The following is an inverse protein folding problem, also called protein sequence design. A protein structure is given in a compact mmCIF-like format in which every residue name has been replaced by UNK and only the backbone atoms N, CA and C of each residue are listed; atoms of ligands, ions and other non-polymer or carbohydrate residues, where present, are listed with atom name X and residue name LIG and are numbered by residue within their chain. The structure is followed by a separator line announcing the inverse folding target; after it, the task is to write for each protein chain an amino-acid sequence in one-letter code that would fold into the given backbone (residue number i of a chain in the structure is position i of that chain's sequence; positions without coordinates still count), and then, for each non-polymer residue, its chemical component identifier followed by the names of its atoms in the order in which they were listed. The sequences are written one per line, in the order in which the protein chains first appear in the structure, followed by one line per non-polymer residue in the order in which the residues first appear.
data_IF_161272031740
#
_entry.id   IF_161272031740
#
_cell.length_a   1.000
_cell.length_b   1.000
_cell.length_c   1.000
_cell.angle_alpha   90.00
_cell.angle_beta   90.00
_cell.angle_gamma   90.00
#
_symmetry.space_group_name_H-M   'P 1'
#
loop_
_entity.id
_entity.type
_entity.pdbx_description
1 polymer ?
#
# COMPACT_ATOMS: atom_id res chain seq x y z
N UNK A 1 4.05 -7.23 -18.89
CA UNK A 1 4.31 -6.05 -18.61
C UNK A 1 5.83 -6.10 -17.91
N UNK A 2 6.80 -5.01 -18.59
CA UNK A 2 8.33 -5.24 -17.93
C UNK A 2 7.83 -4.01 -16.41
N UNK A 3 9.03 -5.17 -15.13
CA UNK A 3 8.44 -3.72 -13.93
C UNK A 3 9.42 -2.78 -13.64
N UNK A 4 8.97 -1.91 -13.56
CA UNK A 4 9.39 -0.23 -13.61
C UNK A 4 9.98 -0.08 -12.09
N UNK A 5 9.15 -0.27 -11.04
CA UNK A 5 9.30 0.11 -9.47
C UNK A 5 8.67 -1.64 -8.69
N UNK A 6 9.16 -1.69 -7.82
CA UNK A 6 8.67 -2.33 -6.57
C UNK A 6 8.20 -2.09 -5.28
N UNK A 7 6.97 -2.10 -4.75
CA UNK A 7 6.36 -1.44 -3.45
C UNK A 7 6.60 -2.46 -2.33
N UNK A 8 7.09 -2.22 -1.04
CA UNK A 8 7.26 -2.85 0.24
C UNK A 8 5.58 -2.64 0.80
N UNK A 9 4.88 -3.41 0.91
CA UNK A 9 3.50 -3.39 1.65
C UNK A 9 3.22 -3.70 2.72
N UNK A 10 2.82 -2.68 3.72
CA UNK A 10 2.51 -3.62 5.15
C UNK A 10 1.03 -2.90 5.58
N UNK A 11 0.40 -4.20 6.03
CA UNK A 11 -0.81 -4.15 6.21
C UNK A 11 -0.78 -3.53 8.00
N UNK A 12 -1.74 -2.34 7.99
CA UNK A 12 -1.06 -1.92 9.72
C UNK A 12 -1.95 -3.40 10.86
N UNK A 13 -1.03 -3.53 11.72
CA UNK A 13 -1.52 -4.64 12.43
C UNK A 13 -0.86 -6.33 12.21
N UNK A 14 0.28 -6.09 11.43
CA UNK A 14 0.70 -6.65 10.93
C UNK A 14 2.23 -6.91 11.39
N UNK A 15 3.46 -8.02 11.73
CA UNK A 15 5.01 -7.33 11.69
C UNK A 15 5.64 -7.60 10.91
N UNK A 16 6.20 -6.60 10.69
CA UNK A 16 6.80 -6.29 9.32
C UNK A 16 7.90 -7.27 8.18
N UNK A 17 8.31 -7.95 8.87
CA UNK A 17 8.27 -9.04 8.32
C UNK A 17 7.31 -9.95 7.67
N UNK A 18 6.19 -9.88 7.70
CA UNK A 18 4.91 -10.25 7.29
C UNK A 18 4.60 -9.11 5.62
N UNK A 19 5.55 -8.09 5.27
CA UNK A 19 5.45 -7.39 4.50
C UNK A 19 5.50 -7.61 3.20
N UNK A 20 4.49 -7.53 1.76
CA UNK A 20 4.63 -8.07 0.46
C UNK A 20 4.71 -7.14 -0.38
N UNK A 21 5.61 -7.70 -1.14
CA UNK A 21 6.36 -6.98 -2.52
C UNK A 21 5.35 -6.76 -3.62
N UNK A 22 4.60 -5.97 -4.10
CA UNK A 22 3.71 -5.16 -5.09
C UNK A 22 4.99 -4.51 -6.50
N UNK A 23 4.56 -5.03 -7.38
CA UNK A 23 5.05 -4.80 -8.57
C UNK A 23 4.72 -3.40 -9.27
N UNK A 24 5.46 -2.75 -9.96
CA UNK A 24 4.58 -1.61 -10.50
C UNK A 24 5.33 -1.93 -12.03
N UNK A 25 4.16 -2.48 -13.03
CA UNK A 25 4.94 -2.24 -14.39
C UNK A 25 4.76 -1.43 -15.13
N UNK A 26 5.87 -1.53 -16.56
CA UNK A 26 5.40 -0.08 -17.45
C UNK A 26 3.96 0.09 -18.13
N UNK A 27 3.38 -1.15 -18.18
CA UNK A 27 1.83 -0.83 -18.19
C UNK A 27 1.03 -1.69 -16.96
N UNK A 28 -0.36 -1.38 -17.09
CA UNK A 28 -1.61 -2.02 -15.88
C UNK A 28 -2.73 -1.94 -16.64
N UNK A 29 -3.28 -3.24 -16.24
CA UNK A 29 -4.60 -3.33 -16.41
C UNK A 29 -5.55 -3.05 -15.53
N UNK A 30 -6.25 -1.68 -15.95
CA UNK A 30 -7.51 -1.78 -14.57
C UNK A 30 -8.86 -2.64 -14.80
N UNK A 31 -9.56 -2.32 -13.65
CA UNK A 31 -11.02 -3.35 -13.52
C UNK A 31 -11.82 -3.05 -14.67
N UNK A 32 -12.02 -2.25 -16.06
CA UNK A 32 -12.38 -1.98 -16.89
C UNK A 32 -11.18 -2.84 -18.07
N UNK A 33 -10.19 -3.64 -18.07
CA UNK A 33 -9.08 -3.88 -18.89
C UNK A 33 -8.36 -2.60 -19.75
N UNK A 34 -8.41 -1.41 -19.36
CA UNK A 34 -8.12 -0.57 -20.46
C UNK A 34 -6.16 -0.28 -19.58
N UNK A 35 -5.35 -0.17 -20.30
CA UNK A 35 -4.35 -0.05 -20.75
C UNK A 35 -3.99 0.94 -20.25
N UNK A 36 -3.25 1.01 -18.97
CA UNK A 36 -2.43 2.09 -17.79
C UNK A 36 -0.63 2.44 -17.64
N UNK A 37 -0.37 3.56 -18.93
CA UNK A 37 0.89 3.41 -18.60
C UNK A 37 1.37 3.82 -17.39
N UNK A 38 3.01 3.78 -17.01
CA UNK A 38 3.42 4.06 -16.31
C UNK A 38 3.39 5.34 -15.52
N UNK A 39 3.50 6.60 -16.26
CA UNK A 39 3.29 7.86 -16.43
C UNK A 39 1.95 8.76 -16.47
N UNK A 40 1.14 7.33 -15.95
CA UNK A 40 -0.30 7.55 -15.88
C UNK A 40 -0.98 6.85 -14.66
N UNK A 41 0.30 5.81 -14.08
CA UNK A 41 -0.42 5.80 -12.78
C UNK A 41 -0.79 6.12 -11.91
N UNK A 42 -2.13 6.02 -11.06
CA UNK A 42 -2.51 7.12 -10.20
C UNK A 42 -2.59 5.79 -9.04
N UNK A 43 -2.64 6.80 -7.74
CA UNK A 43 -3.14 5.82 -6.58
C UNK A 43 -4.38 4.92 -6.26
N UNK A 44 -5.48 5.33 -6.98
CA UNK A 44 -6.56 4.73 -7.66
C UNK A 44 -6.37 3.41 -8.04
N UNK A 45 -5.40 3.18 -9.50
CA UNK A 45 -4.93 1.80 -9.75
C UNK A 45 -4.25 1.02 -8.89
N UNK A 46 -3.38 2.05 -7.96
CA UNK A 46 -2.59 0.80 -7.05
C UNK A 46 -3.65 0.03 -5.73
N UNK A 47 -4.81 1.05 -5.28
CA UNK A 47 -5.97 0.62 -4.53
C UNK A 47 -6.51 -0.72 -5.07
N UNK A 48 -7.32 -0.30 -6.52
CA UNK A 48 -7.46 -1.72 -6.96
C UNK A 48 -6.51 -2.74 -7.25
N UNK A 49 -5.40 -2.53 -7.44
CA UNK A 49 -4.53 -3.51 -7.61
C UNK A 49 -4.16 -4.06 -6.19
N UNK A 50 -3.73 -3.64 -4.85
CA UNK A 50 -3.73 -4.09 -3.66
C UNK A 50 -5.42 -5.07 -3.25
N UNK A 51 -6.48 -4.23 -3.82
CA UNK A 51 -7.84 -4.90 -3.69
C UNK A 51 -7.97 -6.14 -4.20
N UNK A 52 -7.03 -6.64 -5.45
CA UNK A 52 -6.94 -8.06 -5.96
C UNK A 52 -6.42 -9.07 -5.19
N UNK A 53 -5.30 -8.76 -3.91
CA UNK A 53 -4.79 -9.73 -3.02
C UNK A 53 -6.01 -10.31 -2.32
N UNK A 54 -5.85 -11.27 -1.69
CA UNK A 54 -6.67 -12.26 -0.68
C UNK A 54 -6.34 -11.40 0.84
N UNK A 55 -4.99 -10.93 1.38
CA UNK A 55 -4.72 -10.57 2.62
C UNK A 55 -5.08 -9.31 2.45
N UNK A 56 -5.39 -8.56 1.51
CA UNK A 56 -6.05 -7.34 1.39
C UNK A 56 -7.50 -7.48 1.74
N UNK A 57 -8.15 -8.43 0.85
CA UNK A 57 -9.91 -8.59 0.80
C UNK A 57 -10.48 -8.83 1.79
N UNK A 58 -9.62 -9.56 2.42
CA UNK A 58 -10.02 -10.39 3.85
C UNK A 58 -9.78 -9.23 5.27
N UNK A 59 -9.67 -8.26 4.60
CA UNK A 59 -9.36 -6.79 6.09
C UNK A 59 -10.43 -5.73 4.97
N UNK A 60 -11.03 -5.60 4.45
CA UNK A 60 -11.12 -4.73 3.26
C UNK A 60 -12.87 -5.17 2.76
N UNK A 61 -13.50 -4.04 2.91
CA UNK A 61 -14.94 -4.46 1.60
C UNK A 61 -14.83 -4.19 0.66
N UNK A 62 -14.21 -2.85 -0.15
CA UNK A 62 -14.04 -2.15 -0.84
C UNK A 62 -12.47 -1.48 -1.19
N UNK A 63 -12.37 -1.03 -2.29
CA UNK A 63 -11.22 -0.19 -2.77
C UNK A 63 -11.05 1.10 -1.99
N UNK A 64 -12.29 1.86 -1.64
CA UNK A 64 -12.70 3.30 -1.02
C UNK A 64 -12.43 3.23 -0.02
N UNK A 65 -12.18 2.33 1.39
CA UNK A 65 -12.08 1.82 2.29
C UNK A 65 -10.23 1.25 2.67
N UNK A 66 -9.64 1.57 1.68
CA UNK A 66 -8.23 1.63 1.59
C UNK A 66 -7.90 2.68 1.98
N UNK A 67 -7.03 3.22 2.94
CA UNK A 67 -6.28 4.34 3.16
C UNK A 67 -5.05 3.88 2.78
N UNK A 68 -4.34 4.40 1.91
CA UNK A 68 -2.72 3.85 1.80
C UNK A 68 -2.01 5.45 2.26
N UNK A 69 -0.82 5.15 2.88
CA UNK A 69 0.31 5.63 3.96
C UNK A 69 1.86 5.54 3.42
N UNK A 70 2.46 6.58 2.96
CA UNK A 70 3.66 6.42 2.38
C UNK A 70 4.22 6.88 3.65
N UNK A 71 5.31 5.98 4.06
CA UNK A 71 6.07 5.78 5.66
C UNK A 71 7.22 5.63 5.35
N UNK A 72 8.35 5.94 6.16
CA UNK A 72 9.58 5.57 6.42
C UNK A 72 10.11 4.70 7.33
N UNK A 73 10.73 3.53 6.18
CA UNK A 73 10.58 2.35 6.61
C UNK A 73 11.79 2.06 7.60
N UNK A 74 12.95 2.86 7.43
CA UNK A 74 13.34 2.46 8.84
C UNK A 74 12.29 3.07 10.40
N UNK A 75 11.79 3.31 9.98
CA UNK A 75 10.51 4.15 11.53
C UNK A 75 9.99 2.86 12.04
N UNK A 76 9.39 1.65 10.68
CA UNK A 76 8.26 1.06 10.54
C UNK A 76 9.30 0.00 11.61
N UNK A 77 10.96 -0.89 10.87
CA UNK A 77 11.65 -1.65 11.72
C UNK A 77 11.61 -1.48 13.69
N UNK A 78 11.55 0.39 13.15
CA UNK A 78 12.23 0.21 15.16
C UNK A 78 10.47 0.41 15.89
N UNK A 79 9.68 1.10 15.29
CA UNK A 79 8.62 0.98 15.92
C UNK A 79 7.43 -0.38 16.09
N UNK A 80 7.65 -1.14 15.22
CA UNK A 80 7.14 -2.95 15.32
C UNK A 80 6.69 -3.18 16.47
N UNK A 81 7.63 -3.14 17.37
CA UNK A 81 7.22 -3.63 18.75
C UNK A 81 6.46 -2.98 19.53
N UNK A 82 6.81 -1.46 19.39
CA UNK A 82 6.15 -0.51 19.82
C UNK A 82 5.12 0.29 19.69
N UNK A 83 4.22 0.15 18.43
CA UNK A 83 2.81 0.07 18.18
C UNK A 83 2.04 -0.55 18.53
N UNK A 84 1.56 -0.09 19.68
CA UNK A 84 0.48 -1.25 20.84
C UNK A 84 -0.49 -0.96 19.41
N UNK A 85 -1.06 -0.04 18.58
CA UNK A 85 -2.35 0.18 18.26
C UNK A 85 -1.63 1.04 16.55
N UNK A 86 -2.24 0.21 15.52
CA UNK A 86 -2.04 1.67 13.99
C UNK A 86 -3.47 2.30 13.90
N UNK A 87 -3.03 3.39 14.82
CA UNK A 87 -4.36 5.17 14.31
C UNK A 87 -3.78 5.76 13.38
N UNK A 88 -4.74 6.41 13.02
CA UNK A 88 -4.15 7.27 11.86
C UNK A 88 -2.74 8.43 12.66
N UNK A 89 -3.18 9.06 13.75
CA UNK A 89 -2.15 9.80 14.36
C UNK A 89 -0.27 9.00 15.16
N UNK A 90 -0.45 7.62 15.28
CA UNK A 90 0.46 6.98 15.41
C UNK A 90 1.26 6.86 13.87
N UNK A 91 0.51 6.45 13.18
CA UNK A 91 1.06 6.26 11.03
C UNK A 91 1.80 8.14 10.81
N UNK A 92 0.92 8.79 11.36
CA UNK A 92 1.57 10.24 11.06
C UNK A 92 3.23 10.64 12.00
N UNK A 93 3.20 10.45 13.64
CA UNK A 93 3.90 10.60 14.33
C UNK A 93 5.31 9.80 14.41
N UNK A 94 4.99 8.64 14.38
CA UNK A 94 6.01 7.68 14.71
C UNK A 94 6.55 6.83 13.02
N UNK A 95 5.82 6.73 12.40
CA UNK A 95 6.17 6.43 11.21
C UNK A 95 6.38 7.26 9.97
N UNK A 96 5.70 8.84 10.04
CA UNK A 96 6.01 10.16 9.49
C UNK A 96 5.34 9.55 8.24
N UNK A 97 4.23 8.73 8.28
CA UNK A 97 3.26 9.00 7.16
C UNK A 97 2.66 9.66 6.86
N UNK A 98 2.63 10.11 5.89
CA UNK A 98 1.92 10.63 4.54
C UNK A 98 0.79 10.02 4.08
N UNK A 99 -0.61 10.09 4.18
CA UNK A 99 -1.63 9.87 3.21
C UNK A 99 -1.97 9.96 1.92
N UNK A 100 -1.53 9.06 1.01
CA UNK A 100 -1.92 9.44 0.05
C UNK A 100 -3.29 9.31 -0.74
N UNK A 101 -3.42 10.76 -1.25
CA UNK A 101 -4.99 11.03 -2.00
C UNK A 101 -4.62 10.49 -3.90
N UNK A 102 -6.21 10.20 -3.68
CA UNK A 102 -6.46 9.90 -5.12
C UNK A 102 -6.28 10.65 -6.38
#
# INVERSE_FOLDING_TARGET
NKMILSLNCLIPGQASDKCFAEDIGETYYDDSNIVVEFSDFKVSHFKEKLFRREEVKVKVQNTSKIDLWKVDGKKVDKEENNLIEFNESNIKDKLRGKKMNP
#
